data_IF_332767864189
#
_entry.id   IF_332767864189
#
_cell.length_a   1.000
_cell.length_b   1.000
_cell.length_c   1.000
_cell.angle_alpha   90.00
_cell.angle_beta   90.00
_cell.angle_gamma   90.00
#
_symmetry.space_group_name_H-M   'P 1'
#
loop_
_entity.id
_entity.type
_entity.pdbx_description
1 polymer ?
#
# COMPACT_ATOMS: atom_id res chain seq x y z
N UNK A 1 -8.79 -0.44 9.92
CA UNK A 1 -9.29 0.53 9.79
C UNK A 1 -10.57 0.68 8.25
N UNK A 2 -11.64 1.11 8.63
CA UNK A 2 -12.60 1.55 7.61
C UNK A 2 -12.38 2.29 6.30
N UNK A 3 -13.30 2.23 5.09
CA UNK A 3 -13.04 3.03 3.88
C UNK A 3 -13.71 4.25 4.56
N UNK A 4 -14.62 4.71 4.95
CA UNK A 4 -15.28 5.91 4.86
C UNK A 4 -13.81 6.52 5.62
N UNK A 5 -13.00 6.47 6.48
CA UNK A 5 -11.64 6.81 6.73
C UNK A 5 -10.96 7.48 5.74
N UNK A 6 -10.46 6.62 4.77
CA UNK A 6 -9.45 6.68 3.74
C UNK A 6 -10.66 8.11 2.89
N UNK A 7 -11.81 7.41 2.37
CA UNK A 7 -12.60 8.87 1.51
C UNK A 7 -12.22 9.99 2.19
N UNK A 8 -12.29 10.22 3.49
CA UNK A 8 -12.30 11.77 4.05
C UNK A 8 -10.81 12.06 3.38
N UNK A 9 -9.98 11.20 3.97
CA UNK A 9 -8.75 11.84 3.43
C UNK A 9 -8.44 11.81 2.21
N UNK A 10 -8.76 11.00 0.92
CA UNK A 10 -8.83 11.12 -0.29
C UNK A 10 -9.36 12.74 -0.53
N UNK A 11 -11.11 13.00 -0.46
CA UNK A 11 -11.14 14.48 0.06
C UNK A 11 -10.59 15.33 0.25
N UNK A 12 -9.81 15.43 1.47
CA UNK A 12 -9.19 16.82 1.83
C UNK A 12 -7.82 16.61 1.08
N UNK A 13 -7.15 15.48 0.59
CA UNK A 13 -5.91 15.68 -0.20
C UNK A 13 -6.53 16.12 -1.90
N UNK A 14 -6.90 15.27 -2.76
CA UNK A 14 -7.17 14.78 -3.81
C UNK A 14 -8.77 15.32 -4.26
N UNK A 15 -9.63 16.33 -3.35
CA UNK A 15 -10.58 16.39 -3.89
C UNK A 15 -11.80 15.25 -3.83
N UNK A 16 -13.15 16.23 -3.55
CA UNK A 16 -14.51 15.21 -3.34
C UNK A 16 -14.90 14.67 -5.05
N UNK A 17 -14.26 14.34 -5.99
CA UNK A 17 -14.56 13.57 -6.76
C UNK A 17 -13.52 12.25 -6.84
N UNK A 18 -12.24 12.80 -6.57
CA UNK A 18 -11.63 11.15 -6.27
C UNK A 18 -12.12 10.58 -4.98
N UNK A 19 -12.81 11.01 -3.85
CA UNK A 19 -13.32 10.44 -2.76
C UNK A 19 -14.41 9.88 -2.92
N UNK A 20 -15.39 10.23 -3.88
CA UNK A 20 -16.68 9.67 -4.60
C UNK A 20 -16.15 8.41 -5.68
N UNK A 21 -14.97 8.65 -6.39
CA UNK A 21 -14.25 7.29 -7.25
C UNK A 21 -14.11 6.18 -5.99
N UNK A 22 -13.18 6.36 -5.18
CA UNK A 22 -12.64 5.41 -3.92
C UNK A 22 -14.11 5.14 -3.44
N UNK A 23 -14.76 5.44 -3.40
CA UNK A 23 -15.96 5.06 -2.53
C UNK A 23 -16.80 3.85 -3.26
N UNK A 24 -17.01 4.58 -4.52
CA UNK A 24 -17.28 3.29 -5.87
C UNK A 24 -16.87 2.31 -5.55
N UNK A 25 -15.20 2.65 -6.16
CA UNK A 25 -14.44 1.16 -5.92
C UNK A 25 -14.53 0.39 -4.82
N UNK A 26 -14.36 0.87 -4.10
CA UNK A 26 -14.27 0.22 -2.35
C UNK A 26 -15.41 -0.95 -2.49
N UNK A 27 -16.87 -0.47 -2.99
CA UNK A 27 -18.03 -1.38 -2.54
C UNK A 27 -18.01 -2.23 -3.87
N UNK A 28 -17.06 -2.44 -4.83
CA UNK A 28 -17.23 -3.70 -5.87
C UNK A 28 -16.23 -4.61 -5.76
N UNK A 29 -16.02 -4.56 -4.75
CA UNK A 29 -15.54 -6.47 -3.46
C UNK A 29 -16.60 -6.30 -2.50
N UNK A 30 -16.79 -7.49 -2.41
CA UNK A 30 -17.08 -8.00 -1.44
C UNK A 30 -15.85 -8.78 -0.79
N UNK A 31 -15.24 -8.53 -0.27
CA UNK A 31 -14.50 -8.68 0.80
C UNK A 31 -14.38 -8.27 2.03
N UNK A 32 -13.38 -7.80 2.79
CA UNK A 32 -12.49 -7.00 4.23
C UNK A 32 -12.18 -5.84 3.84
N UNK A 33 -12.52 -5.02 5.05
CA UNK A 33 -12.10 -3.79 4.69
C UNK A 33 -10.92 -3.29 3.92
N UNK A 34 -9.69 -4.69 4.52
CA UNK A 34 -8.41 -4.08 3.84
C UNK A 34 -8.18 -4.53 2.30
N UNK A 35 -9.13 -5.61 1.79
CA UNK A 35 -9.25 -6.23 0.68
C UNK A 35 -9.79 -4.73 -0.32
N UNK A 36 -11.10 -4.48 -0.01
CA UNK A 36 -11.47 -3.08 -0.65
C UNK A 36 -10.66 -1.72 -0.67
N UNK A 37 -10.67 -1.35 0.37
CA UNK A 37 -9.11 -0.39 0.81
C UNK A 37 -8.34 -0.63 -0.62
N UNK A 38 -7.90 -1.77 -0.49
CA UNK A 38 -6.38 -1.75 -1.51
C UNK A 38 -7.05 -2.03 -3.18
N UNK A 39 -8.13 -2.74 -3.50
CA UNK A 39 -8.64 -2.87 -4.72
C UNK A 39 -9.09 -1.04 -5.23
N UNK A 40 -9.57 -0.50 -4.23
CA UNK A 40 -10.11 0.74 -4.35
C UNK A 40 -8.95 1.92 -4.63
N UNK A 41 -7.95 1.82 -3.97
CA UNK A 41 -6.37 2.37 -4.17
C UNK A 41 -5.96 2.43 -5.71
N UNK A 42 -5.79 1.29 -5.69
CA UNK A 42 -5.48 0.74 -7.23
C UNK A 42 -5.91 1.14 -8.48
N UNK A 43 -7.49 0.55 -8.06
CA UNK A 43 -8.59 1.86 -9.38
C UNK A 43 -8.21 3.14 -9.26
N UNK A 44 -8.16 4.07 -8.45
CA UNK A 44 -7.41 5.13 -8.61
C UNK A 44 -6.10 5.21 -9.22
N UNK A 45 -5.00 4.56 -8.66
CA UNK A 45 -4.00 4.99 -9.37
C UNK A 45 -3.95 4.35 -10.86
N UNK A 46 -4.80 3.39 -11.25
CA UNK A 46 -4.90 3.15 -12.44
C UNK A 46 -5.30 4.69 -13.47
N UNK A 47 -6.06 5.73 -13.11
CA UNK A 47 -6.93 6.82 -13.62
C UNK A 47 -5.90 7.61 -13.65
N UNK A 48 -5.26 7.91 -12.14
CA UNK A 48 -5.09 9.07 -11.88
C UNK A 48 -3.12 8.99 -11.84
N UNK A 49 -2.56 8.27 -11.77
CA UNK A 49 -1.47 7.81 -11.30
C UNK A 49 -0.91 7.76 -10.40
N UNK A 50 0.42 6.97 -10.14
CA UNK A 50 0.83 6.76 -8.59
C UNK A 50 1.32 8.24 -7.57
N UNK A 51 1.82 9.24 -8.61
CA UNK A 51 2.20 10.22 -7.61
C UNK A 51 1.24 11.00 -6.72
N UNK A 52 -0.10 11.08 -7.82
CA UNK A 52 -1.75 11.81 -6.92
C UNK A 52 -1.84 10.92 -5.56
N UNK A 53 -1.45 9.66 -5.68
CA UNK A 53 -2.27 8.44 -4.35
C UNK A 53 -0.62 8.15 -3.52
N UNK A 54 0.46 8.18 -3.73
CA UNK A 54 2.07 8.13 -2.75
C UNK A 54 1.40 8.65 -1.34
N UNK A 55 0.91 9.98 -1.02
CA UNK A 55 0.84 10.37 0.10
C UNK A 55 -0.33 9.47 0.99
N UNK A 56 -1.25 9.20 0.08
CA UNK A 56 -2.69 8.23 0.42
C UNK A 56 -2.23 6.70 1.06
N UNK A 57 -1.67 6.50 0.11
CA UNK A 57 -0.84 5.04 0.19
C UNK A 57 -0.19 4.62 0.95
N UNK A 58 0.87 6.03 1.52
CA UNK A 58 1.62 5.77 2.84
C UNK A 58 0.90 5.84 4.09
N UNK A 59 -0.02 6.82 3.85
CA UNK A 59 -1.22 6.72 4.87
C UNK A 59 -2.09 5.70 5.24
N UNK A 60 -2.34 4.86 4.84
CA UNK A 60 -3.05 3.57 4.53
C UNK A 60 -2.18 2.52 4.97
N UNK A 61 -0.79 2.53 4.61
CA UNK A 61 0.23 1.45 5.12
C UNK A 61 0.47 1.64 6.31
N UNK A 62 0.02 3.13 6.78
CA UNK A 62 0.77 3.16 8.52
C UNK A 62 -0.54 2.52 9.31
N UNK A 63 -1.75 2.06 8.83
CA UNK A 63 -3.08 1.94 9.51
C UNK A 63 -3.71 0.68 9.20
N UNK A 64 -3.06 -0.33 8.32
CA UNK A 64 -2.99 -1.27 8.02
C UNK A 64 -1.98 -2.70 8.33
N UNK A 65 -1.70 -3.79 9.00
CA UNK A 65 -1.27 -4.89 9.51
C UNK A 65 -0.87 -5.48 7.35
N UNK A 66 -0.24 -5.14 7.24
CA UNK A 66 0.19 -5.83 5.75
C UNK A 66 1.07 -7.05 6.04
N UNK A 67 0.73 -7.91 5.62
CA UNK A 67 1.62 -9.16 5.41
C UNK A 67 3.22 -8.64 5.03
N UNK A 68 4.16 -9.20 6.05
CA UNK A 68 5.71 -8.96 5.62
C UNK A 68 6.28 -10.22 6.43
N UNK A 69 7.67 -10.76 5.84
CA UNK A 69 8.05 -11.73 6.09
C UNK A 69 9.14 -10.71 6.02
N UNK A 70 10.18 -10.82 7.69
CA UNK A 70 11.18 -10.40 8.00
C UNK A 70 12.46 -11.32 8.29
N UNK A 71 13.71 -11.57 7.52
CA UNK A 71 14.91 -11.93 7.86
C UNK A 71 15.34 -11.15 8.21
N UNK A 72 16.88 -11.11 9.30
CA UNK A 72 17.61 -10.58 9.45
C UNK A 72 19.37 -10.99 8.91
N UNK A 73 19.70 -10.10 7.81
CA UNK A 73 21.16 -9.88 7.60
C UNK A 73 22.09 -9.12 8.07
N UNK A 74 22.87 -9.33 9.12
CA UNK A 74 23.73 -8.55 9.96
C UNK A 74 22.61 -7.69 10.56
N UNK A 75 23.09 -6.39 10.21
CA UNK A 75 22.51 -5.17 10.79
C UNK A 75 21.88 -4.74 10.17
N UNK A 76 20.97 -5.18 9.05
CA UNK A 76 19.66 -5.10 7.91
C UNK A 76 18.60 -5.90 8.47
N UNK A 77 17.34 -5.78 8.19
CA UNK A 77 16.19 -6.17 8.11
C UNK A 77 15.60 -6.21 6.86
N UNK A 78 15.66 -6.95 6.56
CA UNK A 78 14.95 -7.53 5.18
C UNK A 78 13.36 -8.11 5.20
N UNK A 79 12.55 -7.33 4.21
CA UNK A 79 11.69 -7.28 4.70
C UNK A 79 10.91 -7.53 3.66
N UNK A 80 10.36 -8.92 3.27
CA UNK A 80 9.63 -9.28 1.73
C UNK A 80 7.73 -8.70 2.09
N UNK A 81 7.11 -7.88 1.29
CA UNK A 81 5.85 -7.76 1.25
C UNK A 81 5.17 -8.67 0.31
N UNK A 82 4.54 -9.72 0.26
CA UNK A 82 3.63 -11.09 -0.52
C UNK A 82 2.51 -9.64 -0.92
N UNK A 83 1.91 -9.87 -2.18
CA UNK A 83 0.96 -9.58 -2.78
C UNK A 83 0.43 -11.17 -3.05
N UNK A 84 -0.06 -12.20 -3.19
CA UNK A 84 -0.31 -13.44 -3.26
C UNK A 84 -1.64 -13.76 -2.74
N UNK A 85 -1.71 -13.25 -1.61
CA UNK A 85 -2.95 -13.12 -1.02
C UNK A 85 -4.09 -11.87 -1.40
N UNK A 86 -3.95 -10.79 -1.91
CA UNK A 86 -4.26 -9.90 -2.91
C UNK A 86 -4.32 -10.12 -4.21
N UNK A 87 -5.55 -11.35 -4.99
CA UNK A 87 -5.44 -11.16 -5.95
C UNK A 87 -5.48 -10.47 -7.12
N UNK A 88 -4.68 -9.96 -7.45
CA UNK A 88 -4.56 -8.36 -8.23
C UNK A 88 -3.30 -8.57 -9.42
N UNK A 89 -4.17 -8.94 -10.31
CA UNK A 89 -3.19 -9.58 -12.04
C UNK A 89 -2.84 -8.07 -12.38
N UNK A 90 -1.32 -8.20 -12.44
CA UNK A 90 -0.78 -7.27 -13.03
C UNK A 90 0.94 -7.63 -12.87
N UNK A 91 1.67 -7.62 -13.93
CA UNK A 91 3.03 -7.28 -13.91
C UNK A 91 4.15 -6.53 -13.18
N UNK A 92 5.25 -6.45 -13.13
CA UNK A 92 5.99 -5.93 -12.24
C UNK A 92 6.79 -4.96 -12.17
N UNK A 93 6.53 -3.79 -12.18
CA UNK A 93 6.63 -2.38 -12.19
C UNK A 93 6.00 -1.67 -11.56
N UNK A 94 6.31 -1.23 -10.61
CA UNK A 94 5.43 -0.25 -9.58
C UNK A 94 4.52 -0.32 -9.04
N UNK A 95 3.90 -1.72 -7.98
CA UNK A 95 2.76 -1.98 -7.75
C UNK A 95 2.55 -0.90 -6.59
N UNK A 96 1.83 -0.47 -6.45
CA UNK A 96 0.95 0.61 -5.47
C UNK A 96 0.71 0.33 -4.25
N UNK A 97 0.93 -1.13 -4.43
CA UNK A 97 0.63 -2.05 -3.08
C UNK A 97 2.11 -2.14 -2.35
N UNK A 98 3.72 -2.05 -2.68
CA UNK A 98 5.05 -1.53 -2.63
C UNK A 98 4.68 -0.53 -1.36
N UNK A 99 3.71 0.58 -1.57
CA UNK A 99 3.82 1.67 -0.96
C UNK A 99 2.82 1.56 0.12
N UNK A 100 1.60 0.65 0.12
CA UNK A 100 0.96 0.30 1.54
C UNK A 100 2.29 -0.38 2.47
N UNK A 101 3.16 -1.41 2.27
CA UNK A 101 3.53 -2.01 2.75
C UNK A 101 4.98 -1.19 3.18
N UNK A 102 5.69 0.07 2.75
CA UNK A 102 6.45 0.92 3.32
C UNK A 102 6.01 1.67 3.54
N UNK A 103 4.34 2.00 4.15
CA UNK A 103 3.83 2.41 5.59
C UNK A 103 3.98 1.53 6.29
N UNK A 104 3.55 0.57 6.03
CA UNK A 104 3.02 -0.12 7.25
C UNK A 104 4.51 -0.66 8.16
N UNK A 105 5.94 -0.36 7.03
CA UNK A 105 7.06 -0.64 7.77
C UNK A 105 7.82 0.67 8.29
N UNK A 106 7.04 1.89 8.26
CA UNK A 106 7.80 3.05 8.92
C UNK A 106 7.98 2.85 10.36
N UNK A 107 6.94 2.11 10.95
CA UNK A 107 7.26 1.83 12.02
C UNK A 107 8.57 1.44 12.89
N UNK A 108 9.80 0.80 12.11
CA UNK A 108 10.50 -0.38 11.57
C UNK A 108 11.69 0.51 11.81
N UNK A 109 11.91 1.50 11.94
CA UNK A 109 13.52 2.38 10.81
C UNK A 109 13.16 3.23 9.83
N UNK A 110 14.46 3.50 9.25
CA UNK A 110 14.82 4.20 7.93
C UNK A 110 14.59 2.76 6.99
N UNK A 111 13.57 2.76 6.39
CA UNK A 111 12.99 1.81 5.24
C UNK A 111 13.39 2.35 3.60
N UNK A 112 14.49 1.69 3.03
CA UNK A 112 14.76 1.69 1.59
C UNK A 112 13.68 0.39 0.54
N UNK A 113 13.41 1.20 -0.18
CA UNK A 113 13.12 0.20 -1.46
C UNK A 113 14.34 -0.68 -2.03
N UNK A 114 14.17 -1.86 -1.93
CA UNK A 114 15.68 -2.60 -2.27
C UNK A 114 15.00 -3.27 -3.94
N UNK A 115 14.12 -3.94 -4.16
CA UNK A 115 13.75 -4.31 -5.47
C UNK A 115 12.21 -4.72 -5.66
N UNK A 116 11.57 -4.85 -6.75
CA UNK A 116 9.91 -5.58 -6.73
C UNK A 116 10.11 -6.14 -7.50
N UNK A 117 9.31 -7.80 -7.28
CA UNK A 117 8.99 -8.88 -8.10
C UNK A 117 7.47 -8.63 -8.34
N UNK A 118 7.26 -10.07 -8.90
CA UNK A 118 5.87 -9.88 -9.66
C UNK A 118 4.73 -10.75 -8.81
N UNK A 119 5.45 -11.13 -7.84
CA UNK A 119 4.25 -11.09 -6.50
C UNK A 119 4.91 -10.54 -4.97
N UNK A 120 5.99 -9.69 -5.18
CA UNK A 120 6.43 -9.24 -3.62
C UNK A 120 7.47 -8.17 -4.00
N UNK A 121 7.06 -6.84 -2.76
CA UNK A 121 8.52 -6.48 -2.93
C UNK A 121 9.28 -6.16 -1.52
N UNK A 122 10.55 -6.29 -2.20
CA UNK A 122 11.96 -6.04 -1.41
C UNK A 122 11.86 -4.83 -0.19
N UNK A 123 11.91 -4.79 0.93
CA UNK A 123 12.53 -3.45 1.50
C UNK A 123 13.12 -4.33 2.38
N UNK A 124 14.46 -2.78 2.92
CA UNK A 124 15.28 -2.86 3.84
C UNK A 124 15.70 -1.89 4.63
N UNK A 125 14.82 -2.21 6.23
CA UNK A 125 15.19 -1.52 7.11
C UNK A 125 16.72 -1.88 8.04
N UNK A 126 17.44 -0.41 7.77
CA UNK A 126 18.22 -0.33 8.91
C UNK A 126 17.72 0.07 9.76
N UNK A 127 18.03 -0.76 11.22
CA UNK A 127 18.12 -0.32 12.07
C UNK A 127 18.65 0.58 12.67
N UNK A 128 18.83 1.88 12.94
CA UNK A 128 19.28 2.98 14.11
C UNK A 128 20.08 2.06 15.08
N UNK A 129 20.90 2.34 15.42
CA UNK A 129 22.02 2.07 16.79
C UNK A 129 21.45 3.17 17.68
#
# INVERSE_FOLDING_TARGET
>A
MKPDHIERLISSVAGEGLALMFKRYSMQVDGDDTERLVYALEMLEKIFGLPTLVPILKFVGKQIETPSYAELNGDKLAVECPFKDFLLNKKPLESSLCYLCWGGLYKHGNVYFSEQKEDRCHFVVLQSV
#
